data_IF_000677713017
#
_entry.id   IF_000677713017
#
_cell.length_a   1.000
_cell.length_b   1.000
_cell.length_c   1.000
_cell.angle_alpha   90.00
_cell.angle_beta   90.00
_cell.angle_gamma   90.00
#
_symmetry.space_group_name_H-M   'P 1'
#
loop_
_entity.id
_entity.type
_entity.pdbx_description
1 polymer ?
#
# COMPACT_ATOMS: atom_id res chain seq x y z
N UNK A 1 -5.04 -22.69 -16.24
CA UNK A 1 -5.88 -22.73 -15.40
C UNK A 1 -5.80 -21.65 -14.20
N UNK A 2 -7.07 -21.11 -14.17
CA UNK A 2 -7.40 -19.59 -13.74
C UNK A 2 -8.33 -19.84 -12.42
N UNK A 3 -9.19 -21.09 -11.87
CA UNK A 3 -9.92 -21.40 -11.15
C UNK A 3 -9.88 -20.44 -9.91
N UNK A 4 -8.64 -20.27 -9.64
CA UNK A 4 -8.40 -19.14 -8.59
C UNK A 4 -8.79 -17.74 -8.43
N UNK A 5 -8.21 -17.12 -9.61
CA UNK A 5 -8.45 -15.87 -10.60
C UNK A 5 -9.64 -15.62 -10.44
N UNK A 6 -9.95 -16.19 -11.61
CA UNK A 6 -11.93 -16.46 -11.37
C UNK A 6 -12.64 -16.02 -10.09
N UNK A 7 -12.17 -16.54 -9.08
CA UNK A 7 -13.29 -15.95 -7.87
C UNK A 7 -12.71 -14.94 -7.07
N UNK A 8 -11.40 -14.63 -7.22
CA UNK A 8 -10.15 -13.88 -6.39
C UNK A 8 -10.85 -12.21 -7.38
N UNK A 9 -10.52 -12.27 -8.84
CA UNK A 9 -9.86 -11.57 -9.56
C UNK A 9 -10.81 -11.43 -10.90
N UNK A 10 -12.35 -11.59 -11.00
CA UNK A 10 -13.07 -12.00 -11.73
C UNK A 10 -12.90 -10.38 -13.54
N UNK A 11 -12.08 -9.46 -12.80
CA UNK A 11 -12.06 -8.82 -13.95
C UNK A 11 -11.20 -9.23 -14.46
N UNK A 12 -10.12 -9.80 -14.16
CA UNK A 12 -8.45 -10.06 -14.64
C UNK A 12 -8.73 -11.01 -15.93
N UNK A 13 -7.87 -10.64 -16.71
CA UNK A 13 -8.08 -11.54 -18.48
C UNK A 13 -7.05 -11.93 -18.31
N UNK A 14 -6.45 -12.92 -18.02
CA UNK A 14 -5.05 -14.05 -18.75
C UNK A 14 -4.69 -13.66 -20.36
N UNK A 15 -5.11 -12.99 -20.91
CA UNK A 15 -4.82 -12.67 -21.91
C UNK A 15 -3.67 -11.55 -22.57
N UNK A 16 -3.93 -10.74 -21.36
CA UNK A 16 -3.14 -9.37 -21.49
C UNK A 16 -2.20 -9.16 -19.89
N UNK A 17 -1.67 -10.60 -20.04
CA UNK A 17 -0.58 -10.90 -19.37
C UNK A 17 -0.62 -10.70 -17.58
N UNK A 18 0.61 -11.44 -17.19
CA UNK A 18 0.57 -11.10 -15.32
C UNK A 18 0.00 -10.14 -15.07
N UNK A 19 -0.48 -9.66 -13.87
CA UNK A 19 -0.62 -8.66 -13.02
C UNK A 19 0.41 -7.60 -12.67
N UNK A 20 0.21 -5.93 -13.53
CA UNK A 20 1.36 -5.87 -12.98
C UNK A 20 1.48 -4.75 -12.00
N UNK A 21 2.51 -4.32 -11.93
CA UNK A 21 2.88 -3.99 -10.46
C UNK A 21 2.15 -2.86 -9.81
N UNK A 22 2.09 -1.85 -11.30
CA UNK A 22 1.25 -0.87 -11.46
C UNK A 22 -0.37 -1.19 -10.62
N UNK A 23 -0.97 -2.12 -11.49
CA UNK A 23 -2.32 -2.65 -11.42
C UNK A 23 -2.57 -2.78 -9.61
N UNK A 24 -1.48 -3.56 -8.93
CA UNK A 24 -1.48 -4.19 -7.53
C UNK A 24 -1.47 -2.60 -6.90
N UNK A 25 -0.52 -1.72 -7.03
CA UNK A 25 -0.60 -0.11 -6.28
C UNK A 25 -1.48 0.59 -6.73
N UNK A 26 -2.47 0.51 -7.90
CA UNK A 26 -3.78 0.97 -7.73
C UNK A 26 -4.66 0.10 -6.99
N UNK A 27 -4.87 -0.79 -6.94
CA UNK A 27 -5.78 -1.70 -6.17
C UNK A 27 -5.31 -1.31 -4.95
N UNK A 28 -4.27 -0.99 -4.04
CA UNK A 28 -3.91 -0.69 -2.91
C UNK A 28 -3.96 0.25 -2.46
N UNK A 29 -3.94 1.63 -3.43
CA UNK A 29 -4.20 2.81 -3.20
C UNK A 29 -5.50 3.49 -3.41
N UNK A 30 -6.32 2.62 -4.02
CA UNK A 30 -8.12 2.92 -4.26
C UNK A 30 -8.85 2.08 -3.04
N UNK A 31 -7.77 1.39 -2.21
CA UNK A 31 -8.52 0.59 -0.91
C UNK A 31 -9.18 1.66 0.15
N UNK A 32 -10.20 1.65 0.89
CA UNK A 32 -10.59 2.64 1.68
C UNK A 32 -9.39 3.21 2.67
N UNK A 33 -8.64 1.89 3.48
CA UNK A 33 -7.64 2.64 4.28
C UNK A 33 -6.57 3.56 3.81
N UNK A 34 -6.32 3.17 2.40
CA UNK A 34 -5.21 4.06 2.36
C UNK A 34 -6.01 5.01 1.77
N UNK A 35 -7.07 5.21 1.37
CA UNK A 35 -7.39 6.79 0.58
C UNK A 35 -7.81 7.55 2.70
N UNK A 36 -8.14 6.84 3.02
CA UNK A 36 -7.98 7.65 4.39
C UNK A 36 -6.71 8.15 5.22
N UNK A 37 -5.79 6.97 5.13
CA UNK A 37 -4.09 7.50 5.12
C UNK A 37 -3.87 8.93 4.27
N UNK A 38 -4.20 8.59 2.96
CA UNK A 38 -3.71 10.06 2.13
C UNK A 38 -4.56 10.99 2.68
N UNK A 39 -5.97 11.28 3.28
CA UNK A 39 -6.23 12.31 3.63
C UNK A 39 -5.77 12.84 5.16
N UNK A 40 -5.38 11.84 5.95
CA UNK A 40 -5.13 12.20 7.13
C UNK A 40 -3.38 12.36 6.80
N UNK A 41 -2.78 12.12 5.63
CA UNK A 41 -1.26 12.61 5.77
C UNK A 41 -1.61 14.05 4.97
N UNK A 42 -2.44 14.47 3.85
CA UNK A 42 -2.90 15.77 3.70
C UNK A 42 -3.30 16.37 4.85
N UNK A 43 -3.79 16.20 6.00
CA UNK A 43 -4.13 16.85 6.96
C UNK A 43 -3.04 17.10 7.63
N UNK A 44 -2.13 16.03 8.35
CA UNK A 44 -1.07 16.25 8.57
C UNK A 44 0.10 17.34 8.29
N UNK A 45 -0.05 16.92 7.04
CA UNK A 45 0.90 17.63 5.65
C UNK A 45 0.37 19.29 5.95
N UNK A 46 -0.86 19.78 6.10
CA UNK A 46 -1.59 20.57 6.15
C UNK A 46 -1.64 21.88 7.25
N UNK A 47 -1.73 20.87 8.66
CA UNK A 47 -1.37 21.82 9.92
C UNK A 47 0.09 21.51 10.44
N UNK A 48 0.76 20.90 9.28
CA UNK A 48 2.15 20.93 9.98
C UNK A 48 2.56 20.40 11.28
N UNK A 49 1.94 19.51 11.88
CA UNK A 49 1.80 19.01 12.52
C UNK A 49 2.77 18.38 13.37
N UNK A 50 3.47 17.90 13.35
CA UNK A 50 4.74 16.82 14.08
C UNK A 50 4.18 15.39 14.86
N UNK A 51 3.18 15.80 15.77
CA UNK A 51 2.02 14.51 16.15
C UNK A 51 1.27 13.92 14.55
N UNK A 52 1.47 14.43 14.33
CA UNK A 52 0.13 14.16 12.96
C UNK A 52 0.93 13.67 11.82
N UNK A 53 2.37 13.75 11.47
CA UNK A 53 3.46 13.39 11.06
C UNK A 53 3.61 12.07 10.97
N UNK A 54 3.75 12.21 12.77
CA UNK A 54 3.97 11.09 13.20
C UNK A 54 3.38 9.50 13.47
N UNK A 55 1.95 9.99 13.41
CA UNK A 55 0.51 9.46 13.38
C UNK A 55 0.70 9.26 12.02
N UNK A 56 0.73 9.71 11.15
CA UNK A 56 0.22 9.08 9.50
C UNK A 56 1.52 8.23 9.00
N UNK A 57 2.69 8.47 9.44
CA UNK A 57 4.29 7.53 9.25
C UNK A 57 3.69 6.20 10.13
N UNK A 58 3.55 6.36 11.25
CA UNK A 58 2.58 4.73 11.43
C UNK A 58 1.70 4.15 11.12
N UNK A 59 0.82 4.80 10.76
CA UNK A 59 -0.90 3.96 9.98
C UNK A 59 0.24 3.71 8.47
N UNK A 60 0.69 4.39 7.99
CA UNK A 60 1.51 3.76 6.58
C UNK A 60 2.45 2.51 6.78
N UNK A 61 2.92 2.43 7.63
CA UNK A 61 3.91 1.56 8.43
C UNK A 61 3.08 0.24 9.04
N UNK A 62 2.17 0.50 9.08
CA UNK A 62 1.05 -1.13 9.64
C UNK A 62 0.41 -1.42 9.06
N UNK A 63 -0.16 -0.48 7.63
CA UNK A 63 -0.93 -0.73 6.37
C UNK A 63 0.54 -1.74 5.77
N UNK A 64 1.63 -1.20 5.77
CA UNK A 64 2.40 -2.19 5.20
C UNK A 64 2.78 -3.30 5.67
N UNK A 65 2.64 -3.68 7.16
CA UNK A 65 2.84 -4.71 7.66
C UNK A 65 2.14 -5.39 7.14
N UNK A 66 0.26 -5.36 7.63
CA UNK A 66 -0.25 -6.00 7.02
C UNK A 66 -0.30 -6.35 5.86
N UNK A 67 0.17 -5.51 5.12
CA UNK A 67 0.13 -6.16 3.34
C UNK A 67 1.13 -7.68 3.13
N UNK A 68 2.12 -7.13 4.07
CA UNK A 68 4.06 -7.54 3.69
C UNK A 68 3.53 -9.14 4.34
N UNK A 69 3.03 -9.24 5.56
CA UNK A 69 2.70 -10.33 6.83
C UNK A 69 1.44 -11.07 6.51
N UNK A 70 0.46 -10.29 6.06
CA UNK A 70 -1.09 -10.86 5.82
C UNK A 70 -1.02 -11.90 4.97
N UNK A 71 -0.31 -11.43 3.62
CA UNK A 71 -0.22 -12.61 2.47
C UNK A 71 0.40 -13.95 3.16
N UNK A 72 1.75 -14.01 3.81
CA UNK A 72 2.75 -14.87 4.53
C UNK A 72 1.57 -15.58 5.44
N UNK A 73 1.00 -15.07 6.00
CA UNK A 73 0.48 -16.40 6.95
C UNK A 73 -0.84 -16.53 6.41
N UNK A 74 -1.21 -16.51 5.13
CA UNK A 74 -2.64 -16.66 4.63
C UNK A 74 -2.51 -19.00 4.65
N UNK A 75 -3.30 -18.89 5.33
CA UNK A 75 -3.77 -20.07 6.06
C UNK A 75 -4.22 -21.37 4.91
N UNK A 76 -5.02 -20.74 3.72
CA UNK A 76 -5.78 -21.32 2.85
C UNK A 76 -4.70 -21.14 2.01
N UNK A 77 -3.70 -20.98 1.56
CA UNK A 77 -2.35 -21.21 0.48
C UNK A 77 -3.08 -20.86 -1.16
N UNK A 78 -4.20 -19.82 -0.91
CA UNK A 78 -4.69 -19.38 -2.53
C UNK A 78 -3.58 -18.06 -2.67
N UNK A 79 -3.15 -17.56 -1.73
CA UNK A 79 -2.65 -16.44 -2.27
C UNK A 79 -1.12 -16.83 -3.28
N UNK A 80 -0.53 -17.77 -3.12
CA UNK A 80 0.68 -18.23 -3.45
C UNK A 80 0.59 -18.76 -5.02
N UNK A 81 -0.94 -19.40 -4.77
CA UNK A 81 -1.64 -19.94 -5.74
C UNK A 81 -2.07 -18.74 -6.86
N UNK A 82 -2.47 -17.85 -6.31
CA UNK A 82 -2.85 -16.71 -7.40
C UNK A 82 -1.60 -16.14 -8.00
N UNK A 83 -0.71 -15.86 -7.08
CA UNK A 83 0.85 -15.63 -7.41
C UNK A 83 1.01 -16.01 -8.71
N UNK A 84 1.48 -17.74 -8.80
CA UNK A 84 1.46 -18.50 -9.50
C UNK A 84 0.62 -18.94 -10.64
N UNK A 85 -0.52 -18.38 -11.14
CA UNK A 85 -1.89 -18.34 -11.97
C UNK A 85 -1.01 -17.24 -12.47
N UNK A 86 -0.66 -16.16 -11.86
CA UNK A 86 -0.06 -14.76 -12.40
C UNK A 86 -0.57 -13.48 -11.96
N UNK A 87 -1.85 -13.85 -11.22
CA UNK A 87 -2.89 -12.65 -11.01
C UNK A 87 -3.11 -11.75 -10.05
N UNK A 88 -2.03 -12.17 -9.17
CA UNK A 88 -1.58 -11.17 -8.05
C UNK A 88 0.23 -10.85 -8.71
N UNK A 89 -0.20 -9.79 -8.64
CA UNK A 89 1.31 -9.27 -8.88
C UNK A 89 2.58 -8.61 -7.42
N UNK A 90 3.39 -8.24 -7.44
CA UNK A 90 4.19 -7.53 -6.20
C UNK A 90 3.73 -6.43 -5.90
N UNK A 91 3.35 -6.03 -4.75
CA UNK A 91 3.18 -4.88 -3.99
C UNK A 91 4.11 -3.98 -3.99
N UNK A 92 5.18 -4.41 -4.46
CA UNK A 92 6.79 -4.07 -4.15
C UNK A 92 6.71 -2.07 -4.72
N UNK A 93 5.40 -1.91 -5.83
CA UNK A 93 5.99 -0.43 -6.61
C UNK A 93 4.61 0.42 -5.01
N UNK A 94 3.99 -0.30 -4.82
CA UNK A 94 2.98 0.37 -3.55
C UNK A 94 3.76 0.88 -2.51
N UNK A 95 4.39 -0.10 -2.04
CA UNK A 95 5.70 0.08 -0.54
C UNK A 95 6.86 0.85 -0.70
N UNK A 96 7.18 1.27 -2.06
CA UNK A 96 8.03 2.16 -2.50
C UNK A 96 6.98 3.65 -2.44
N UNK A 97 5.95 3.83 -2.60
CA UNK A 97 5.04 4.97 -3.02
C UNK A 97 5.00 5.26 -1.56
N UNK A 98 4.90 4.42 -0.75
CA UNK A 98 4.43 4.63 0.80
C UNK A 98 5.58 5.48 1.34
N UNK A 99 6.81 4.60 1.10
CA UNK A 99 7.80 4.81 1.59
C UNK A 99 8.61 6.67 1.39
N UNK A 100 7.89 6.87 0.12
CA UNK A 100 8.05 8.12 -0.57
C UNK A 100 7.36 9.16 0.18
N UNK A 101 5.55 8.80 0.25
CA UNK A 101 5.53 9.69 1.39
C UNK A 101 5.68 9.66 2.79
N UNK A 102 5.57 8.65 3.34
CA UNK A 102 6.49 8.56 4.40
C UNK A 102 7.91 9.46 4.78
N UNK A 103 8.78 9.43 3.95
CA UNK A 103 10.30 10.41 4.10
C UNK A 103 9.73 11.80 3.63
N UNK A 104 8.19 12.45 2.76
CA UNK A 104 8.27 13.37 2.49
C UNK A 104 6.88 14.00 3.69
N UNK A 105 6.45 13.33 4.20
CA UNK A 105 5.85 13.44 5.13
C UNK A 105 6.48 14.71 6.80
N UNK A 106 7.65 13.44 7.37
CA UNK A 106 8.76 13.33 7.49
C UNK A 106 9.39 14.80 7.38
N UNK A 107 9.71 15.03 6.31
CA UNK A 107 10.72 16.20 5.93
C UNK A 107 9.97 17.48 6.10
N UNK A 108 8.63 17.40 5.67
CA UNK A 108 7.86 18.23 5.74
C UNK A 108 7.30 19.04 7.19
N UNK A 109 7.36 17.80 8.22
CA UNK A 109 6.58 18.06 9.36
C UNK A 109 7.54 18.12 10.63
N UNK A 110 8.95 18.12 10.37
CA UNK A 110 10.05 18.09 11.02
C UNK A 110 10.26 19.45 11.28
N UNK A 111 10.49 20.00 12.58
CA UNK A 111 10.28 21.53 13.02
C UNK A 111 11.82 21.58 12.70
N UNK A 112 12.17 22.85 11.45
CA UNK A 112 13.04 23.49 10.77
C UNK A 112 13.78 23.83 12.08
N UNK A 113 14.98 23.49 12.12
CA UNK A 113 16.64 23.63 12.46
C UNK A 113 16.88 24.90 12.81
N UNK A 114 15.62 26.07 12.93
CA UNK A 114 16.13 27.60 13.04
C UNK A 114 14.73 28.09 14.01
N UNK A 115 14.94 28.09 15.29
CA UNK A 115 13.68 28.63 16.07
C UNK A 115 13.98 28.73 17.39
N UNK A 116 14.98 29.04 18.45
CA UNK A 116 15.14 29.50 19.76
C UNK A 116 15.31 28.23 20.84
#
# INVERSE_FOLDING_TARGET
MAEVCDKERPLWNPTDGPASALDEALHFAASPVSVVLLLATAIALRFRSPWGGLAAVCGWSALVFVIVFGDAQDPTGIAPMARAEGCIGSPALFIALVAAICVGTVVYTAPGRGGK
#
